data_IF_614765298058
#
_entry.id   IF_614765298058
#
_cell.length_a   1.000
_cell.length_b   1.000
_cell.length_c   1.000
_cell.angle_alpha   90.00
_cell.angle_beta   90.00
_cell.angle_gamma   90.00
#
_symmetry.space_group_name_H-M   'P 1'
#
loop_
_entity.id
_entity.type
_entity.pdbx_description
1 polymer ?
#
# COMPACT_ATOMS: atom_id res chain seq x y z
N UNK A 1 -5.04 21.33 18.79
CA UNK A 1 -6.27 20.42 19.05
C UNK A 1 -5.51 18.72 18.95
N UNK A 2 -5.91 18.18 20.22
CA UNK A 2 -5.51 16.95 19.81
C UNK A 2 -6.07 15.75 19.36
N UNK A 3 -5.36 15.23 18.01
CA UNK A 3 -5.54 14.06 17.33
C UNK A 3 -5.49 13.24 18.11
N UNK A 4 -6.64 12.31 18.56
CA UNK A 4 -6.30 11.01 19.68
C UNK A 4 -6.61 9.47 18.58
N UNK A 5 -6.85 10.32 17.51
CA UNK A 5 -7.26 8.68 16.64
C UNK A 5 -5.95 7.95 16.56
N UNK A 6 -6.22 6.85 16.59
CA UNK A 6 -5.10 5.51 16.00
C UNK A 6 -5.14 5.23 14.32
N UNK A 7 -3.82 5.25 13.86
CA UNK A 7 -3.55 5.13 12.55
C UNK A 7 -4.49 4.70 11.64
N UNK A 8 -4.85 3.42 12.27
CA UNK A 8 -5.66 3.07 11.28
C UNK A 8 -7.51 3.40 11.08
N UNK A 9 -7.63 4.30 11.96
CA UNK A 9 -8.97 5.07 11.62
C UNK A 9 -8.87 6.72 11.67
N UNK A 10 -8.07 6.76 11.58
CA UNK A 10 -7.45 8.41 11.56
C UNK A 10 -8.06 8.69 10.09
N UNK A 11 -7.95 8.40 8.89
CA UNK A 11 -8.87 9.18 7.78
C UNK A 11 -10.36 8.85 7.96
N UNK A 12 -10.91 8.03 8.11
CA UNK A 12 -11.89 7.85 8.66
C UNK A 12 -12.37 9.23 9.79
N UNK A 13 -11.64 9.25 10.67
CA UNK A 13 -12.22 10.44 12.08
C UNK A 13 -12.12 11.95 10.59
N UNK A 14 -11.28 12.38 10.59
CA UNK A 14 -10.66 13.43 9.54
C UNK A 14 -11.95 13.49 8.61
N UNK A 15 -12.15 12.48 7.51
CA UNK A 15 -13.64 12.56 6.39
C UNK A 15 -14.84 12.93 6.98
N UNK A 16 -15.30 12.08 8.71
CA UNK A 16 -16.52 12.71 9.14
C UNK A 16 -16.44 14.05 9.85
N UNK A 17 -15.12 14.93 10.16
CA UNK A 17 -14.84 16.10 10.37
C UNK A 17 -14.79 17.03 9.11
N UNK A 18 -14.24 16.76 8.31
CA UNK A 18 -13.89 17.83 6.66
C UNK A 18 -14.67 17.38 5.64
N UNK A 19 -15.52 16.01 5.40
CA UNK A 19 -16.17 15.79 4.14
C UNK A 19 -15.84 15.96 3.18
N UNK A 20 -16.25 16.84 1.86
CA UNK A 20 -15.99 17.03 1.10
C UNK A 20 -14.78 18.20 0.84
N UNK A 21 -14.38 18.34 1.98
CA UNK A 21 -13.33 19.20 1.82
C UNK A 21 -11.45 18.86 0.93
N UNK A 22 -11.08 19.65 -0.10
CA UNK A 22 -9.75 18.97 -0.39
C UNK A 22 -8.88 18.47 0.85
N UNK A 23 -8.45 17.23 0.43
CA UNK A 23 -7.77 16.76 1.38
C UNK A 23 -6.48 16.79 1.13
N UNK A 24 -6.35 16.25 -0.42
CA UNK A 24 -5.02 16.51 -0.81
C UNK A 24 -4.87 16.74 -2.54
N UNK A 25 -4.00 17.39 -2.78
CA UNK A 25 -3.95 17.75 -4.41
C UNK A 25 -2.34 17.15 -5.09
N UNK A 26 -2.47 16.63 -6.45
CA UNK A 26 -1.81 15.37 -6.91
C UNK A 26 -1.98 15.51 -8.45
N UNK A 27 -0.36 15.18 -8.83
CA UNK A 27 -0.97 14.74 -10.55
C UNK A 27 -0.62 13.35 -10.64
N UNK A 28 -1.11 12.68 -11.56
CA UNK A 28 -1.11 11.49 -11.94
C UNK A 28 0.43 11.18 -12.85
N UNK A 29 0.38 9.96 -12.81
CA UNK A 29 1.74 9.41 -13.68
C UNK A 29 1.81 10.30 -14.92
N UNK A 30 3.22 10.70 -15.11
CA UNK A 30 3.04 11.55 -16.67
C UNK A 30 2.25 12.84 -16.71
N UNK A 31 1.50 12.78 -16.06
CA UNK A 31 -0.01 13.86 -15.57
C UNK A 31 0.78 15.53 -15.16
N UNK A 32 0.27 16.65 -16.25
CA UNK A 32 0.35 17.46 -15.52
C UNK A 32 -0.11 18.86 -14.96
N UNK A 33 -2.25 18.08 -14.97
CA UNK A 33 -2.87 18.99 -14.01
C UNK A 33 -2.87 17.97 -12.62
N UNK A 34 -3.05 19.36 -11.98
CA UNK A 34 -3.30 19.03 -10.65
C UNK A 34 -4.89 18.55 -10.56
N UNK A 35 -4.62 17.70 -9.96
CA UNK A 35 -5.91 16.67 -9.35
C UNK A 35 -6.21 17.35 -7.65
N UNK A 36 -7.72 17.30 -7.62
CA UNK A 36 -7.87 17.25 -6.26
C UNK A 36 -8.60 16.15 -5.26
N UNK A 37 -8.39 14.98 -4.07
CA UNK A 37 -9.59 14.27 -3.92
C UNK A 37 -9.92 14.74 -2.35
N UNK A 38 -11.05 15.20 -2.32
CA UNK A 38 -11.86 15.70 -0.42
C UNK A 38 -11.50 14.21 0.63
N UNK A 39 -11.52 14.80 1.70
CA UNK A 39 -11.69 13.89 2.82
C UNK A 39 -12.30 12.62 2.90
N UNK A 40 -13.62 12.74 2.14
CA UNK A 40 -14.65 11.67 1.73
C UNK A 40 -13.37 10.38 0.34
N UNK A 41 -13.05 11.23 -0.34
CA UNK A 41 -12.89 10.24 -1.26
C UNK A 41 -11.49 9.90 -0.71
N UNK A 42 -10.61 10.30 -0.28
CA UNK A 42 -9.62 9.75 0.61
C UNK A 42 -9.87 8.37 1.60
N UNK A 43 -11.15 8.68 2.43
CA UNK A 43 -11.39 7.66 3.32
C UNK A 43 -11.63 6.49 2.23
N UNK A 44 -12.99 6.81 1.48
CA UNK A 44 -13.51 5.95 0.38
C UNK A 44 -12.21 4.69 -0.06
N UNK A 45 -11.64 5.31 -0.62
CA UNK A 45 -10.12 4.48 -1.02
C UNK A 45 -9.53 3.92 -0.29
N UNK A 46 -8.93 4.39 0.85
CA UNK A 46 -8.55 3.92 1.84
C UNK A 46 -8.95 2.64 2.43
N UNK A 47 -10.93 2.45 2.73
CA UNK A 47 -11.31 1.35 2.65
C UNK A 47 -11.17 0.41 1.79
N UNK A 48 -11.41 0.57 0.70
CA UNK A 48 -11.02 -0.46 -0.72
C UNK A 48 -9.90 -0.58 -0.83
N UNK A 49 -8.90 -0.25 -0.37
CA UNK A 49 -7.28 -0.92 -0.25
C UNK A 49 -7.45 -1.77 0.90
N UNK A 50 -8.08 -1.55 1.86
CA UNK A 50 -8.20 -2.11 3.49
C UNK A 50 -9.01 -3.61 3.24
N UNK A 51 -10.25 -3.62 2.30
CA UNK A 51 -10.54 -4.44 1.89
C UNK A 51 -10.34 -5.63 1.00
N UNK A 52 -9.24 -4.74 -0.06
CA UNK A 52 -8.70 -5.56 -0.96
C UNK A 52 -7.67 -6.33 -0.28
N UNK A 53 -6.50 -5.75 0.28
CA UNK A 53 -5.56 -6.29 1.54
C UNK A 53 -5.80 -7.80 2.06
N UNK A 54 -7.39 -7.53 2.55
CA UNK A 54 -8.02 -8.49 3.76
C UNK A 54 -8.37 -10.12 2.61
N UNK A 55 -9.10 -9.62 1.16
CA UNK A 55 -8.57 -9.88 0.47
C UNK A 55 -7.90 -11.11 -0.25
N UNK A 56 -6.25 -10.47 0.14
CA UNK A 56 -5.07 -11.14 -0.35
C UNK A 56 -4.75 -11.90 0.52
N UNK A 57 -6.24 -12.06 1.77
CA UNK A 57 -5.20 -12.92 2.79
C UNK A 57 -3.94 -12.33 4.12
N UNK A 58 -4.31 -10.67 4.13
CA UNK A 58 -3.12 -9.91 4.72
C UNK A 58 -3.46 -10.41 6.36
N UNK A 59 -2.35 -10.70 6.85
CA UNK A 59 -2.46 -10.99 8.45
C UNK A 59 -2.08 -9.34 9.71
N UNK A 60 -2.15 -9.80 10.35
CA UNK A 60 -2.44 -8.32 11.39
C UNK A 60 -0.83 -8.10 11.75
N UNK A 61 -0.05 -7.37 11.35
CA UNK A 61 1.47 -7.24 11.54
C UNK A 61 2.36 -7.70 10.42
N UNK A 62 1.53 -8.16 9.35
CA UNK A 62 1.98 -8.74 8.22
C UNK A 62 2.38 -7.59 7.38
N UNK A 63 4.38 -7.91 6.95
CA UNK A 63 4.25 -6.88 6.02
C UNK A 63 4.39 -6.91 4.37
N UNK A 64 3.90 -5.19 4.09
CA UNK A 64 3.84 -5.61 2.95
C UNK A 64 4.72 -3.94 2.26
N UNK A 65 5.69 -4.25 0.75
CA UNK A 65 6.30 -3.18 0.56
C UNK A 65 5.96 -2.30 -0.32
N UNK A 66 6.32 -1.11 -0.07
CA UNK A 66 6.06 0.26 -1.44
C UNK A 66 7.02 0.71 -1.97
N UNK A 67 7.35 0.35 -3.23
CA UNK A 67 8.38 0.85 -3.91
C UNK A 67 8.05 1.69 -5.33
N UNK A 68 7.93 2.82 -4.77
CA UNK A 68 7.20 3.69 -5.97
C UNK A 68 7.80 5.27 -5.49
N UNK A 69 7.50 5.84 -6.16
CA UNK A 69 7.85 7.38 -6.22
C UNK A 69 6.45 7.91 -5.47
N UNK A 70 6.81 9.34 -4.73
CA UNK A 70 5.44 9.68 -3.87
C UNK A 70 4.30 9.91 -4.99
N UNK A 71 3.48 9.23 -4.58
CA UNK A 71 2.09 9.16 -5.19
C UNK A 71 0.73 9.05 -4.31
N UNK A 72 -0.34 9.58 -4.99
CA UNK A 72 -1.39 9.08 -3.89
C UNK A 72 -1.63 7.88 -3.72
N UNK A 73 -1.34 7.12 -4.41
CA UNK A 73 -1.68 5.53 -4.46
C UNK A 73 -0.64 5.51 -3.32
N UNK A 74 0.19 5.46 -3.32
CA UNK A 74 1.01 5.66 -1.91
C UNK A 74 0.60 5.84 -0.67
N UNK A 75 -0.17 6.95 -0.45
CA UNK A 75 -0.37 7.55 0.85
C UNK A 75 -1.97 6.41 1.00
N UNK A 76 -2.80 5.98 -0.26
CA UNK A 76 -4.21 4.89 -0.07
C UNK A 76 -3.21 3.79 0.16
N UNK A 77 -2.23 3.16 0.21
CA UNK A 77 -2.33 1.87 0.58
C UNK A 77 -1.47 1.86 2.02
N UNK A 78 -0.73 2.61 2.23
CA UNK A 78 -0.05 2.96 3.48
C UNK A 78 -1.06 2.74 4.79
N UNK A 79 -2.05 3.50 4.35
CA UNK A 79 -3.84 4.07 5.47
C UNK A 79 -4.36 2.54 5.60
N UNK A 80 -4.75 2.16 4.39
CA UNK A 80 -5.40 1.06 3.82
C UNK A 80 -4.91 0.11 4.72
N UNK A 81 -3.16 -0.02 4.93
CA UNK A 81 -2.67 -1.38 5.33
C UNK A 81 -2.68 -1.13 6.78
N UNK A 82 -2.60 0.28 7.16
CA UNK A 82 -2.54 0.23 8.29
C UNK A 82 -4.43 0.00 9.30
N UNK A 83 -5.00 0.22 8.17
CA UNK A 83 -6.70 -0.36 8.45
C UNK A 83 -6.78 -1.70 8.76
N UNK A 84 -5.96 -2.73 8.17
CA UNK A 84 -6.07 -3.69 8.74
C UNK A 84 -4.55 -4.52 9.35
N UNK A 85 -4.55 -3.24 10.00
CA UNK A 85 -3.12 -3.74 10.83
C UNK A 85 -1.92 -4.50 10.44
N UNK A 86 -1.57 -4.03 9.23
CA UNK A 86 -0.68 -4.69 8.43
C UNK A 86 0.64 -3.51 8.50
N UNK A 87 1.93 -3.87 8.54
CA UNK A 87 3.05 -2.65 8.38
C UNK A 87 3.73 -2.78 7.28
N UNK A 88 3.85 -1.52 6.59
CA UNK A 88 4.61 -0.76 5.29
C UNK A 88 5.94 -0.69 5.48
N UNK A 89 6.59 -1.21 4.51
CA UNK A 89 8.12 -1.28 4.72
C UNK A 89 8.39 0.12 2.91
N UNK A 90 8.64 0.68 3.38
CA UNK A 90 8.95 2.02 2.02
C UNK A 90 10.08 1.70 1.44
N UNK A 91 10.38 1.27 0.06
CA UNK A 91 11.53 0.71 -0.38
C UNK A 91 11.36 2.40 -1.30
N UNK A 92 13.00 3.20 -1.38
CA UNK A 92 13.34 4.04 -2.29
C UNK A 92 12.83 4.21 -3.94
N UNK A 93 12.83 4.92 -4.48
CA UNK A 93 12.43 4.21 -6.02
C UNK A 93 13.36 3.81 -6.73
N UNK A 94 14.90 4.30 -6.12
CA UNK A 94 16.02 3.86 -6.72
C UNK A 94 16.58 2.28 -5.97
N UNK A 95 16.02 2.05 -5.07
CA UNK A 95 16.51 1.00 -4.68
C UNK A 95 16.97 -0.30 -5.36
N UNK A 96 18.26 -0.12 -4.79
CA UNK A 96 18.94 -2.16 -6.15
C UNK A 96 18.28 -2.71 -5.88
N UNK A 97 18.13 -3.79 -6.90
CA UNK A 97 17.72 -5.13 -7.08
C UNK A 97 17.96 -6.21 -5.60
N UNK A 98 19.47 -6.14 -5.04
CA UNK A 98 20.04 -6.39 -4.20
C UNK A 98 19.41 -6.23 -2.49
N UNK A 99 19.47 -5.33 -2.67
CA UNK A 99 18.71 -4.11 -1.03
C UNK A 99 17.51 -4.71 -1.57
N UNK A 100 16.74 -4.57 -2.15
CA UNK A 100 15.07 -5.29 -2.59
C UNK A 100 14.86 -6.62 -1.75
N UNK A 101 16.10 -7.33 -2.18
CA UNK A 101 15.77 -8.95 -2.56
C UNK A 101 16.48 -9.48 -1.08
N UNK A 102 17.50 -8.59 -0.22
CA UNK A 102 17.59 -8.54 1.25
C UNK A 102 16.30 -8.22 2.18
N UNK A 103 16.06 -7.12 2.01
CA UNK A 103 14.85 -6.63 2.57
C UNK A 103 13.27 -7.43 2.50
N UNK A 104 13.01 -8.06 1.13
CA UNK A 104 11.88 -8.87 0.96
C UNK A 104 12.28 -10.08 1.73
N UNK A 105 13.43 -10.90 1.58
CA UNK A 105 13.50 -12.28 2.48
C UNK A 105 13.91 -12.02 3.79
N UNK A 106 14.24 -10.84 4.70
CA UNK A 106 14.31 -10.75 5.90
C UNK A 106 13.23 -10.39 5.87
N UNK A 107 12.17 -9.35 6.15
CA UNK A 107 10.68 -8.89 6.21
C UNK A 107 9.78 -10.23 5.92
N UNK A 108 10.01 -10.95 4.66
CA UNK A 108 8.81 -12.12 4.59
C UNK A 108 8.01 -11.37 3.77
N UNK A 109 8.13 -10.60 3.16
CA UNK A 109 7.32 -9.48 2.13
C UNK A 109 6.87 -10.60 1.42
N UNK A 110 5.18 -10.51 1.32
CA UNK A 110 4.36 -11.38 0.34
C UNK A 110 3.73 -10.35 -0.71
N UNK A 111 3.62 -9.10 -0.47
CA UNK A 111 3.33 -8.53 -1.56
C UNK A 111 3.89 -7.17 -1.84
N UNK A 112 4.39 -6.57 -3.07
CA UNK A 112 4.72 -5.75 -2.86
C UNK A 112 3.80 -4.69 -4.39
N UNK A 113 4.18 -3.07 -3.92
CA UNK A 113 3.28 -2.67 -4.50
C UNK A 113 4.10 -1.60 -5.22
N UNK A 114 4.22 -1.30 -6.69
CA UNK A 114 5.23 -0.55 -7.90
C UNK A 114 4.58 0.19 -8.45
N UNK A 115 5.38 1.34 -7.95
CA UNK A 115 5.02 2.81 -9.02
C UNK A 115 5.28 2.34 -10.54
N UNK A 116 6.32 2.78 -11.01
CA UNK A 116 6.42 3.20 -12.53
C UNK A 116 7.46 1.48 -13.01
N UNK A 117 7.25 1.76 -14.30
CA UNK A 117 7.77 0.51 -15.78
C UNK A 117 9.36 0.29 -14.25
N UNK A 118 9.90 0.84 -13.72
CA UNK A 118 11.56 0.49 -13.36
C UNK A 118 11.52 -0.29 -12.24
N UNK A 119 9.87 0.17 -11.27
CA UNK A 119 10.44 -0.17 -10.24
C UNK A 119 9.42 -1.39 -10.21
N UNK A 120 8.25 -1.82 -11.55
CA UNK A 120 7.84 -3.37 -11.65
C UNK A 120 9.29 -4.34 -11.98
N UNK A 121 10.33 -3.54 -13.13
CA UNK A 121 11.17 -4.70 -13.72
C UNK A 121 11.76 -5.26 -12.81
N UNK A 122 12.32 -4.55 -11.71
CA UNK A 122 12.71 -5.32 -10.87
C UNK A 122 12.32 -5.51 -9.39
N UNK A 123 11.02 -5.25 -9.27
CA UNK A 123 10.39 -6.38 -8.32
C UNK A 123 10.23 -7.84 -8.93
N UNK A 124 9.75 -7.36 -10.24
CA UNK A 124 9.73 -9.09 -11.37
C UNK A 124 11.20 -9.78 -10.84
N UNK A 125 12.15 -8.93 -10.89
CA UNK A 125 13.44 -10.07 -11.51
C UNK A 125 13.20 -10.44 -10.22
N UNK A 126 13.41 -10.17 -8.86
CA UNK A 126 13.71 -9.62 -7.55
C UNK A 126 12.73 -11.14 -7.31
N UNK A 127 11.53 -11.24 -7.37
CA UNK A 127 10.64 -12.58 -7.45
C UNK A 127 10.91 -13.24 -7.69
N UNK A 128 11.70 -13.94 -8.74
CA UNK A 128 11.96 -15.27 -8.59
C UNK A 128 13.21 -15.65 -8.13
N UNK A 129 13.56 -14.89 -6.95
CA UNK A 129 14.58 -14.86 -5.76
C UNK A 129 14.14 -15.36 -4.82
N UNK A 130 13.32 -14.42 -4.41
CA UNK A 130 12.07 -14.28 -3.17
C UNK A 130 11.29 -15.36 -2.84
N UNK A 131 11.25 -16.73 -2.69
CA UNK A 131 9.62 -17.38 -2.43
C UNK A 131 8.87 -16.87 -1.50
N UNK A 132 9.22 -15.83 -0.62
CA UNK A 132 7.94 -15.53 -0.27
C UNK A 132 7.06 -14.31 -0.65
N UNK A 133 7.85 -13.68 -1.95
CA UNK A 133 7.04 -12.56 -2.82
C UNK A 133 5.76 -13.16 -3.63
N UNK A 134 4.77 -13.53 -3.42
CA UNK A 134 3.54 -13.60 -4.14
C UNK A 134 3.00 -13.25 -5.22
N UNK A 135 2.57 -11.54 -5.16
CA UNK A 135 1.80 -10.73 -5.90
C UNK A 135 2.90 -9.62 -5.64
N UNK A 136 2.23 -9.04 -7.01
CA UNK A 136 3.20 -7.63 -7.67
C UNK A 136 1.93 -6.76 -8.00
N UNK A 137 1.56 -5.43 -7.26
CA UNK A 137 0.26 -4.42 -7.76
C UNK A 137 0.86 -3.19 -8.28
N UNK A 138 0.59 -3.05 -9.54
CA UNK A 138 1.41 -1.63 -10.17
C UNK A 138 0.22 -0.59 -9.98
N UNK A 139 0.94 0.17 -9.55
CA UNK A 139 -0.30 1.62 -9.88
C UNK A 139 -0.36 2.46 -11.01
N UNK A 140 0.99 2.36 -11.74
CA UNK A 140 0.55 3.02 -12.86
C UNK A 140 0.37 2.09 -13.98
N UNK A 141 -0.89 2.34 -14.87
CA UNK A 141 -1.44 1.60 -15.87
C UNK A 141 -0.59 1.44 -17.22
N UNK A 142 0.38 2.56 -17.16
CA UNK A 142 1.36 2.81 -18.45
C UNK A 142 2.05 1.70 -18.41
N UNK A 143 2.90 0.94 -17.08
CA UNK A 143 3.33 -0.52 -16.91
C UNK A 143 2.63 -1.42 -17.70
N UNK A 144 3.70 -2.07 -18.35
CA UNK A 144 3.74 -3.01 -19.73
C UNK A 144 4.04 -4.30 -18.90
N UNK A 145 2.67 -5.08 -18.05
CA UNK A 145 2.60 -6.35 -17.68
C UNK A 145 3.68 -7.40 -18.70
N UNK A 146 4.73 -8.23 -18.13
CA UNK A 146 5.68 -9.00 -18.75
C UNK A 146 4.24 -10.07 -19.30
N UNK A 147 4.67 -10.82 -20.39
CA UNK A 147 4.07 -11.68 -20.80
C UNK A 147 3.67 -13.08 -20.07
N UNK A 148 2.54 -13.63 -19.50
CA UNK A 148 2.43 -14.67 -18.87
C UNK A 148 2.83 -14.91 -17.27
N UNK A 149 2.69 -13.40 -16.95
CA UNK A 149 2.93 -12.80 -15.14
C UNK A 149 1.83 -12.99 -14.53
N UNK A 150 1.01 -14.40 -14.35
CA UNK A 150 0.10 -14.34 -13.30
C UNK A 150 0.35 -13.37 -12.14
N UNK A 151 1.27 -12.95 -11.89
CA UNK A 151 1.31 -12.58 -10.09
C UNK A 151 1.29 -11.08 -9.85
N UNK A 152 1.39 -10.66 -11.69
CA UNK A 152 1.21 -9.38 -11.55
C UNK A 152 -0.13 -8.61 -11.88
N UNK A 153 -0.98 -7.29 -10.94
CA UNK A 153 -1.61 -6.90 -11.58
C UNK A 153 -1.53 -5.43 -11.54
N UNK A 154 -2.49 -4.84 -11.89
CA UNK A 154 -2.87 -3.33 -12.07
C UNK A 154 -3.58 -3.12 -10.30
N UNK A 155 -3.78 -2.01 -9.87
CA UNK A 155 -4.15 -1.28 -8.41
C UNK A 155 -5.38 -1.08 -8.60
N UNK A 156 -6.48 -1.04 -9.82
CA UNK A 156 -7.59 -0.92 -10.11
C UNK A 156 -8.28 -2.42 -10.08
N UNK A 157 -7.13 -2.97 -10.43
CA UNK A 157 -7.99 -4.72 -10.36
C UNK A 157 -7.84 -5.55 -8.79
N UNK A 158 -6.40 -4.95 -8.44
CA UNK A 158 -6.59 -5.02 -6.80
C UNK A 158 -7.51 -4.97 -6.11
N UNK A 159 -7.78 -3.72 -6.02
CA UNK A 159 -9.17 -2.78 -5.73
C UNK A 159 -10.55 -3.85 -5.63
N UNK A 160 -10.42 -4.55 -6.69
CA UNK A 160 -11.81 -4.98 -6.90
C UNK A 160 -11.81 -6.54 -6.31
N UNK A 161 -10.66 -6.89 -5.83
CA UNK A 161 -10.84 -8.34 -5.34
C UNK A 161 -11.26 -8.06 -3.99
N UNK A 162 -10.96 -7.03 -3.33
CA UNK A 162 -12.04 -5.91 -2.20
C UNK A 162 -13.59 -6.62 -2.21
N UNK A 163 -14.22 -6.54 -3.42
CA UNK A 163 -15.52 -6.49 -3.34
C UNK A 163 -15.96 -7.96 -2.62
N UNK A 164 -15.22 -8.85 -2.72
CA UNK A 164 -16.03 -10.35 -1.66
C UNK A 164 -16.05 -9.66 0.09
N UNK A 165 -15.49 -8.38 0.53
CA UNK A 165 -14.95 -8.01 1.48
C UNK A 165 -16.13 -7.61 1.95
N UNK A 166 -16.50 -6.40 1.02
CA UNK A 166 -17.24 -5.51 1.43
C UNK A 166 -18.46 -5.54 2.20
N UNK A 167 -19.02 -4.75 3.06
CA UNK A 167 -19.51 -4.89 3.95
C UNK A 167 -19.87 -6.29 4.88
N UNK A 168 -18.41 -6.52 5.15
CA UNK A 168 -18.49 -8.04 6.25
C UNK A 168 -18.03 -7.63 7.50
N UNK A 169 -17.85 -6.53 8.05
CA UNK A 169 -17.34 -5.62 8.82
C UNK A 169 -15.95 -6.35 9.32
N UNK A 170 -15.07 -7.12 8.44
CA UNK A 170 -13.84 -7.20 9.06
C UNK A 170 -12.80 -5.96 9.08
N UNK A 171 -13.11 -4.79 8.16
CA UNK A 171 -12.13 -4.04 8.45
C UNK A 171 -12.17 -3.35 9.39
N UNK A 172 -13.45 -3.08 10.00
CA UNK A 172 -14.11 -2.35 11.19
C UNK A 172 -13.24 -2.85 12.61
N UNK A 173 -13.45 -4.60 12.48
CA UNK A 173 -13.11 -5.74 13.67
C UNK A 173 -11.71 -5.64 13.39
N UNK A 174 -10.93 -5.00 12.72
CA UNK A 174 -9.25 -5.16 12.28
C UNK A 174 -9.31 -3.54 13.09
N UNK A 175 -9.61 -2.66 13.08
CA UNK A 175 -9.52 -1.03 13.41
C UNK A 175 -9.77 -1.12 14.71
N UNK A 176 -10.90 -2.18 14.98
CA UNK A 176 -11.18 -1.51 16.64
C UNK A 176 -9.92 -2.33 17.62
N UNK A 177 -9.55 -3.55 17.12
CA UNK A 177 -8.51 -3.91 17.82
C UNK A 177 -7.09 -3.30 17.75
N UNK A 178 -6.97 -2.57 17.11
CA UNK A 178 -5.89 -1.91 17.03
C UNK A 178 -5.43 -1.50 18.43
N UNK A 179 -4.40 -1.81 18.34
CA UNK A 179 -2.97 -1.09 19.46
C UNK A 179 -2.18 0.00 19.36
N UNK A 180 -1.72 0.49 20.37
CA UNK A 180 -0.69 1.88 20.21
C UNK A 180 0.72 0.82 20.07
N UNK A 181 1.00 -0.46 19.96
CA UNK A 181 1.75 -1.70 19.85
C UNK A 181 2.00 -1.93 18.52
N UNK A 182 1.45 -1.50 17.88
CA UNK A 182 0.80 -1.98 16.38
C UNK A 182 2.17 -1.53 15.34
N UNK A 183 3.22 -2.16 14.84
CA UNK A 183 3.81 -1.20 13.81
C UNK A 183 3.65 -0.71 12.87
N UNK A 184 3.63 0.70 12.57
CA UNK A 184 3.12 1.31 11.57
C UNK A 184 3.82 0.92 10.02
N UNK A 185 5.01 1.21 10.33
CA UNK A 185 5.96 1.02 9.33
C UNK A 185 7.38 0.68 9.90
N UNK A 186 8.37 -0.08 8.76
CA UNK A 186 9.43 -0.42 9.18
C UNK A 186 10.44 0.46 7.84
N UNK A 187 11.54 1.30 8.77
CA UNK A 187 12.52 1.70 7.53
C UNK A 187 13.95 1.08 7.37
N UNK A 188 14.30 0.70 6.56
CA UNK A 188 16.03 0.24 6.18
C UNK A 188 16.54 1.61 6.06
N UNK A 189 17.71 1.59 6.66
CA UNK A 189 18.20 2.72 6.20
C UNK A 189 19.70 2.54 5.96
N UNK A 190 20.49 3.00 5.26
CA UNK A 190 22.66 2.52 4.82
C UNK A 190 23.17 2.34 5.72
N UNK A 191 22.85 2.52 7.05
CA UNK A 191 23.23 2.44 8.22
C UNK A 191 23.20 1.12 9.04
N UNK A 192 21.98 -0.05 8.57
CA UNK A 192 21.89 -1.06 9.64
C UNK A 192 22.43 -2.20 9.12
N UNK A 193 22.88 -2.35 7.79
CA UNK A 193 23.64 -3.07 6.80
C UNK A 193 25.09 -3.29 7.26
N UNK A 194 25.85 -2.68 8.31
CA UNK A 194 27.10 -2.61 8.48
C UNK A 194 27.81 -3.58 9.27
#
# INVERSE_FOLDING_TARGET
MQINSHLSVLIHDLAKKHGGRTALEYKDYGGTQWKHVSWNEFSNQVTRVSEALLALGVGVQEKIAVFSQNSIHYLFTDFGAWGVRACTIPLYATTSEETMQYIINEAKIRYIFCGEQEQYDKARHVQNLCSSLLKIIIYDRSVTIAEHDPSSIYFDDFLKMGFSITGSGEVEKRQQSATWEDLACILYTSGTTG
#
